data_IF_097052218873
#
_entry.id   IF_097052218873
#
_cell.length_a   1.000
_cell.length_b   1.000
_cell.length_c   1.000
_cell.angle_alpha   90.00
_cell.angle_beta   90.00
_cell.angle_gamma   90.00
#
_symmetry.space_group_name_H-M   'P 1'
#
loop_
_entity.id
_entity.type
_entity.pdbx_description
1 polymer ?
#
# COMPACT_ATOMS: atom_id res chain seq x y z
N UNK A 1 -20.23 12.51 23.10
CA UNK A 1 -18.69 11.52 23.18
C UNK A 1 -18.16 11.81 21.95
N UNK A 2 -16.66 11.84 22.22
CA UNK A 2 -15.82 11.59 21.03
C UNK A 2 -14.82 10.63 20.78
N UNK A 3 -14.45 10.66 19.74
CA UNK A 3 -13.58 9.88 19.71
C UNK A 3 -11.86 10.04 19.97
N UNK A 4 -11.72 8.51 20.72
CA UNK A 4 -10.29 8.68 21.33
C UNK A 4 -9.16 8.38 20.59
N UNK A 5 -8.45 9.14 20.34
CA UNK A 5 -6.83 8.39 19.48
C UNK A 5 -5.78 8.12 20.22
N UNK A 6 -4.70 6.87 19.90
CA UNK A 6 -4.11 6.70 19.84
C UNK A 6 -2.71 6.64 19.65
N UNK A 7 -1.78 6.99 19.71
CA UNK A 7 -0.56 6.83 18.97
C UNK A 7 0.44 6.26 20.00
N UNK A 8 1.85 5.89 18.99
CA UNK A 8 2.83 4.85 19.77
C UNK A 8 3.82 5.17 18.94
N UNK A 9 5.05 4.87 19.28
CA UNK A 9 6.39 5.03 18.23
C UNK A 9 6.67 2.93 17.82
N UNK A 10 6.46 2.97 16.29
CA UNK A 10 7.00 2.17 15.84
C UNK A 10 8.71 2.34 16.09
N UNK A 11 9.01 1.13 16.42
CA UNK A 11 10.86 0.65 16.58
C UNK A 11 10.97 -0.34 15.63
N UNK A 12 10.28 -0.87 14.29
CA UNK A 12 10.26 -1.71 13.38
C UNK A 12 11.64 -1.00 12.37
N UNK A 13 12.55 -2.04 11.87
CA UNK A 13 13.41 -1.48 10.84
C UNK A 13 12.92 -1.63 9.75
N UNK A 14 13.23 -0.25 9.25
CA UNK A 14 12.37 0.12 7.45
C UNK A 14 13.64 0.11 7.02
N UNK A 15 14.28 -1.31 5.72
CA UNK A 15 15.56 -0.83 4.89
C UNK A 15 14.92 0.20 4.17
N UNK A 16 16.07 1.05 3.87
CA UNK A 16 15.87 1.80 2.58
C UNK A 16 16.89 1.96 1.49
N UNK A 17 16.45 2.59 0.27
CA UNK A 17 16.93 2.52 -0.68
C UNK A 17 16.57 0.79 -1.36
N UNK A 18 15.47 0.70 -1.18
CA UNK A 18 15.31 -0.36 -2.10
C UNK A 18 14.23 0.28 -3.42
N UNK A 19 15.17 -0.27 -4.35
CA UNK A 19 14.69 0.02 -5.80
C UNK A 19 14.14 -1.10 -6.03
N UNK A 20 12.62 -0.40 -6.58
CA UNK A 20 11.45 -1.67 -7.63
C UNK A 20 11.40 -1.27 -8.98
N UNK A 21 11.87 -2.31 -9.50
CA UNK A 21 11.65 -1.88 -10.97
C UNK A 21 10.46 -1.70 -11.77
N UNK A 22 10.34 -1.03 -13.08
CA UNK A 22 8.56 0.04 -13.13
C UNK A 22 8.08 -1.79 -13.96
N UNK A 23 8.60 -3.04 -13.78
CA UNK A 23 7.80 -4.23 -14.10
C UNK A 23 7.73 -4.20 -12.98
N UNK A 24 8.08 -4.78 -11.75
CA UNK A 24 7.51 -5.03 -10.44
C UNK A 24 6.61 -4.01 -10.29
N UNK A 25 6.80 -2.96 -10.41
CA UNK A 25 5.84 -1.91 -10.07
C UNK A 25 4.27 -1.92 -10.59
N UNK A 26 3.99 -2.06 -12.11
CA UNK A 26 3.39 -2.68 -12.89
C UNK A 26 2.52 -3.86 -12.70
N UNK A 27 3.31 -4.84 -12.46
CA UNK A 27 2.80 -6.23 -12.00
C UNK A 27 1.95 -6.10 -10.73
N UNK A 28 1.88 -5.14 -9.87
CA UNK A 28 0.86 -4.79 -8.38
C UNK A 28 -0.60 -4.64 -9.30
N UNK A 29 -1.89 -4.77 -9.03
CA UNK A 29 -2.75 -4.83 -9.15
C UNK A 29 -3.57 -3.93 -8.75
N UNK A 30 -3.32 -2.90 -9.02
CA UNK A 30 -4.02 -1.58 -8.39
C UNK A 30 -4.98 -0.88 -9.63
N UNK A 31 -6.33 -0.53 -8.88
CA UNK A 31 -7.51 0.09 -9.47
C UNK A 31 -7.20 1.39 -8.68
N UNK A 32 -7.07 2.66 -9.52
CA UNK A 32 -6.73 3.97 -9.53
C UNK A 32 -8.62 4.09 -9.24
N UNK A 33 -9.00 5.33 -8.07
CA UNK A 33 -10.05 5.86 -7.55
C UNK A 33 -10.45 6.74 -8.54
N UNK A 34 -11.51 7.36 -8.80
CA UNK A 34 -12.15 8.76 -9.84
C UNK A 34 -11.86 10.05 -9.51
N UNK A 35 -11.34 10.08 -7.71
CA UNK A 35 -10.88 11.18 -7.02
C UNK A 35 -9.58 10.85 -6.78
N UNK A 36 -8.77 11.43 -7.29
CA UNK A 36 -7.24 11.25 -7.48
C UNK A 36 -6.26 9.72 -7.16
N UNK A 37 -6.82 9.03 -8.14
CA UNK A 37 -6.36 7.46 -8.82
C UNK A 37 -5.02 7.69 -8.34
N UNK A 38 -3.58 8.60 -8.27
CA UNK A 38 -2.81 9.00 -8.06
C UNK A 38 -2.26 8.48 -6.60
N UNK A 39 -3.03 8.60 -5.90
CA UNK A 39 -2.84 8.45 -4.41
C UNK A 39 -4.16 7.83 -3.84
N UNK A 40 -5.02 7.45 -4.58
CA UNK A 40 -6.38 7.15 -4.14
C UNK A 40 -6.47 5.34 -4.99
N UNK A 41 -5.86 4.35 -4.37
CA UNK A 41 -6.31 3.37 -5.15
C UNK A 41 -6.67 1.86 -4.29
N UNK A 42 -7.17 0.73 -4.81
CA UNK A 42 -7.52 0.08 -4.62
C UNK A 42 -5.99 -1.12 -4.44
N UNK A 43 -5.34 -1.56 -3.94
CA UNK A 43 -4.46 -3.11 -4.07
C UNK A 43 -6.01 -4.37 -4.07
N UNK A 44 -5.56 -4.62 -5.30
CA UNK A 44 -6.67 -6.18 -5.63
C UNK A 44 -5.58 -7.56 -5.01
N UNK A 45 -6.51 -8.62 -4.25
CA UNK A 45 -5.88 -9.49 -3.84
C UNK A 45 -5.57 -10.48 -5.36
N UNK A 46 -4.09 -10.97 -5.56
CA UNK A 46 -3.62 -11.49 -6.62
C UNK A 46 -4.24 -12.91 -6.21
N UNK A 47 -4.88 -13.00 -7.60
CA UNK A 47 -5.61 -14.82 -7.70
C UNK A 47 -4.77 -15.99 -7.21
N UNK A 48 -3.50 -15.31 -7.28
CA UNK A 48 -2.26 -16.50 -7.64
C UNK A 48 -1.80 -17.00 -6.64
N UNK A 49 -2.10 -16.71 -5.55
CA UNK A 49 -1.76 -17.38 -3.78
C UNK A 49 -3.39 -17.32 -3.50
N UNK A 50 -4.34 -17.99 -3.55
CA UNK A 50 -4.97 -19.21 -2.68
C UNK A 50 -4.16 -20.12 -2.35
N UNK A 51 -4.32 -20.12 -0.81
CA UNK A 51 -3.78 -21.72 -0.24
C UNK A 51 -4.94 -21.98 0.69
#
# INVERSE_FOLDING_TARGET
>A
TGLRVKAGLDQSYYPRGIKITDKELQAVPLRPHAFHGEWNYTVLPDRTTAV
#
